data_IF_316913758404
#
_entry.id   IF_316913758404
#
_cell.length_a   1.000
_cell.length_b   1.000
_cell.length_c   1.000
_cell.angle_alpha   90.00
_cell.angle_beta   90.00
_cell.angle_gamma   90.00
#
_symmetry.space_group_name_H-M   'P 1'
#
loop_
_entity.id
_entity.type
_entity.pdbx_description
1 polymer ?
#
# COMPACT_ATOMS: atom_id res chain seq x y z
N UNK A 1 -28.26 18.36 -21.49
CA UNK A 1 -26.65 18.10 -20.89
C UNK A 1 -27.22 19.05 -19.66
N UNK A 2 -27.18 17.87 -19.07
CA UNK A 2 -26.73 18.63 -16.97
C UNK A 2 -25.28 18.91 -16.46
N UNK A 3 -25.73 20.60 -16.29
CA UNK A 3 -24.57 21.21 -15.76
C UNK A 3 -23.71 20.32 -14.39
N UNK A 4 -22.95 19.59 -14.96
CA UNK A 4 -22.23 19.00 -13.77
C UNK A 4 -21.90 19.70 -12.79
N UNK A 5 -21.93 19.91 -11.65
CA UNK A 5 -21.50 20.93 -10.93
C UNK A 5 -20.40 19.87 -9.79
N UNK A 6 -19.29 20.78 -9.34
CA UNK A 6 -18.27 20.48 -8.20
C UNK A 6 -19.00 19.97 -7.50
N UNK A 7 -19.32 19.08 -6.61
CA UNK A 7 -19.49 18.60 -5.46
C UNK A 7 -18.45 19.02 -4.53
N UNK A 8 -18.81 19.64 -3.61
CA UNK A 8 -17.94 20.10 -2.44
C UNK A 8 -17.37 19.17 -1.68
N UNK A 9 -18.79 18.43 -0.89
CA UNK A 9 -18.74 17.21 0.45
C UNK A 9 -19.19 16.27 -0.32
N UNK A 10 -18.37 15.34 -1.05
CA UNK A 10 -18.63 13.79 -1.77
C UNK A 10 -19.37 12.89 -0.95
N UNK A 11 -20.60 12.68 -1.00
CA UNK A 11 -20.56 11.11 -0.38
C UNK A 11 -20.50 9.80 -0.97
N UNK A 12 -20.36 9.21 -0.39
CA UNK A 12 -20.04 7.71 -1.21
C UNK A 12 -21.37 6.73 -1.60
N UNK A 13 -22.62 7.50 -1.43
CA UNK A 13 -22.96 7.04 -2.28
C UNK A 13 -23.67 7.61 -3.14
N UNK A 14 -22.97 9.01 -3.58
CA UNK A 14 -23.12 9.82 -5.00
C UNK A 14 -22.36 9.04 -5.69
N UNK A 15 -21.12 7.59 -5.14
CA UNK A 15 -20.36 7.56 -5.90
C UNK A 15 -20.97 6.37 -7.18
N UNK A 16 -20.87 6.30 -8.44
CA UNK A 16 -21.21 6.30 -10.05
C UNK A 16 -20.28 4.56 -9.81
N UNK A 17 -19.32 4.84 -8.83
CA UNK A 17 -18.22 3.33 -9.48
C UNK A 17 -19.44 1.96 -8.32
N UNK A 18 -19.14 1.09 -8.76
CA UNK A 18 -19.54 -0.57 -8.24
C UNK A 18 -18.85 -0.90 -7.73
N UNK A 19 -18.67 -1.42 -6.36
CA UNK A 19 -17.91 -1.86 -5.89
C UNK A 19 -17.82 -3.50 -5.90
N UNK A 20 -16.92 -4.20 -5.82
CA UNK A 20 -16.40 -5.54 -6.07
C UNK A 20 -15.53 -5.91 -4.62
N UNK A 21 -15.57 -7.04 -3.65
CA UNK A 21 -14.55 -7.28 -3.03
C UNK A 21 -13.68 -8.52 -3.01
N UNK A 22 -12.95 -8.76 -2.43
CA UNK A 22 -12.09 -10.04 -1.74
C UNK A 22 -12.00 -9.68 -0.29
N UNK A 23 -12.49 -10.76 0.18
CA UNK A 23 -12.48 -10.87 1.52
C UNK A 23 -10.61 -11.19 2.17
N UNK A 24 -10.39 -10.64 3.65
CA UNK A 24 -9.12 -11.07 3.93
C UNK A 24 -8.49 -12.61 3.96
N UNK A 25 -9.23 -13.28 3.84
CA UNK A 25 -8.96 -15.14 3.72
C UNK A 25 -8.84 -14.88 2.12
N UNK A 26 -9.12 -14.54 1.14
CA UNK A 26 -9.45 -14.48 -0.02
C UNK A 26 -7.75 -13.74 -0.12
N UNK A 27 -7.60 -12.84 0.01
CA UNK A 27 -6.00 -12.03 -0.29
C UNK A 27 -4.72 -13.16 0.31
N UNK A 28 -5.48 -13.12 1.96
CA UNK A 28 -4.28 -14.04 2.43
C UNK A 28 -3.43 -15.61 1.61
N UNK A 29 -4.90 -15.84 0.66
CA UNK A 29 -4.76 -17.05 -0.01
C UNK A 29 -3.95 -17.06 -1.27
N UNK A 30 -4.18 -15.71 -1.59
CA UNK A 30 -3.43 -15.19 -3.24
C UNK A 30 -1.60 -15.49 -2.45
N UNK A 31 -1.84 -14.37 -1.18
CA UNK A 31 -0.41 -13.87 -0.63
C UNK A 31 0.81 -14.99 -0.75
N UNK A 32 -0.10 -15.82 0.53
CA UNK A 32 0.89 -17.23 0.81
C UNK A 32 0.91 -18.04 -0.21
N UNK A 33 0.02 -18.00 -1.37
CA UNK A 33 0.31 -18.77 -2.75
C UNK A 33 1.73 -18.23 -3.67
N UNK A 34 1.89 -17.14 -3.42
CA UNK A 34 2.92 -16.53 -4.24
C UNK A 34 4.23 -16.52 -3.25
N UNK A 35 3.95 -16.74 -2.21
CA UNK A 35 5.38 -16.65 -1.07
C UNK A 35 5.49 -17.93 -1.39
N UNK A 36 4.87 -19.22 -1.83
CA UNK A 36 4.97 -20.93 -2.06
C UNK A 36 5.86 -20.80 -3.30
N UNK A 37 5.51 -19.73 -4.46
CA UNK A 37 6.06 -20.01 -5.59
C UNK A 37 6.78 -19.39 -5.82
N UNK A 38 7.49 -18.36 -5.15
CA UNK A 38 8.75 -17.80 -5.25
C UNK A 38 9.65 -18.56 -4.48
N UNK A 39 9.72 -19.65 -3.74
CA UNK A 39 10.31 -20.57 -3.26
C UNK A 39 10.99 -21.84 -4.38
N UNK A 40 9.94 -21.20 -5.61
CA UNK A 40 10.44 -22.63 -6.87
C UNK A 40 11.20 -21.90 -7.99
N UNK A 41 12.22 -23.10 -8.14
CA UNK A 41 13.53 -22.78 -9.00
C UNK A 41 12.70 -22.51 -10.20
N UNK A 42 13.56 -21.03 -11.25
CA UNK A 42 12.65 -20.53 -12.19
C UNK A 42 11.09 -19.86 -12.18
N UNK A 43 10.92 -19.84 -11.31
CA UNK A 43 9.55 -18.78 -10.79
C UNK A 43 10.01 -17.36 -10.30
N UNK A 44 8.75 -16.69 -10.82
CA UNK A 44 8.84 -15.23 -10.98
C UNK A 44 9.27 -14.81 -9.24
N UNK A 45 8.90 -15.55 -8.34
CA UNK A 45 9.15 -14.87 -6.85
C UNK A 45 10.21 -14.91 -6.07
N UNK A 46 11.30 -15.53 -6.96
CA UNK A 46 12.81 -16.16 -6.81
C UNK A 46 13.43 -14.59 -6.68
N UNK A 47 13.57 -13.57 -7.46
CA UNK A 47 13.99 -11.80 -7.43
C UNK A 47 13.36 -11.35 -6.56
N UNK A 48 12.11 -11.69 -6.31
CA UNK A 48 11.02 -10.45 -5.32
C UNK A 48 11.87 -11.33 -4.30
N UNK A 49 11.30 -12.82 -3.88
CA UNK A 49 12.11 -13.23 -2.77
C UNK A 49 14.06 -12.83 -2.29
N UNK A 50 14.68 -13.12 -3.16
CA UNK A 50 16.28 -12.32 -2.95
C UNK A 50 16.14 -11.22 -2.73
N UNK A 51 15.07 -10.16 -3.37
CA UNK A 51 14.91 -8.98 -2.90
C UNK A 51 14.56 -8.62 -1.27
N UNK A 52 14.07 -9.29 -0.71
CA UNK A 52 13.42 -9.22 0.64
C UNK A 52 14.51 -10.20 1.42
N UNK A 53 15.33 -11.03 1.08
CA UNK A 53 16.69 -11.34 1.81
C UNK A 53 17.25 -10.65 1.90
N UNK A 54 17.92 -9.49 0.40
CA UNK A 54 18.92 -8.20 0.59
C UNK A 54 18.26 -7.64 2.12
N UNK A 55 17.02 -7.07 1.69
CA UNK A 55 16.88 -5.84 2.21
C UNK A 55 16.65 -5.84 4.15
N UNK A 56 16.55 -7.24 4.46
CA UNK A 56 16.21 -7.96 5.58
C UNK A 56 17.09 -8.44 6.50
N UNK A 57 18.06 -9.05 6.20
CA UNK A 57 19.54 -9.94 6.50
C UNK A 57 20.97 -9.22 6.53
N UNK A 58 22.01 -9.42 7.07
CA UNK A 58 23.21 -8.49 7.33
C UNK A 58 23.56 -7.46 7.47
N UNK A 59 24.65 -7.36 6.00
CA UNK A 59 25.09 -5.68 6.02
C UNK A 59 24.21 -4.78 5.43
N UNK A 60 23.41 -5.83 4.24
CA UNK A 60 22.64 -5.27 3.21
C UNK A 60 20.81 -4.81 3.98
N UNK A 61 21.00 -5.18 4.89
CA UNK A 61 20.03 -5.18 5.67
C UNK A 61 19.06 -3.48 6.09
N UNK A 62 18.59 -3.08 4.81
CA UNK A 62 18.06 -1.75 4.89
C UNK A 62 17.09 -1.39 6.39
N UNK A 63 18.74 -0.53 6.64
CA UNK A 63 17.83 0.58 8.05
C UNK A 63 17.60 1.97 7.90
N UNK A 64 16.33 2.28 8.70
CA UNK A 64 16.53 3.31 8.80
C UNK A 64 17.63 4.33 9.65
N UNK A 65 18.23 5.67 9.32
CA UNK A 65 18.85 6.52 10.21
C UNK A 65 17.67 6.45 11.23
N UNK A 66 16.62 6.45 11.49
CA UNK A 66 15.69 5.99 12.81
C UNK A 66 15.71 7.85 13.80
N UNK A 67 14.88 7.57 14.55
CA UNK A 67 15.15 9.05 15.22
C UNK A 67 16.39 8.45 16.35
N UNK A 68 16.40 9.90 16.50
CA UNK A 68 17.81 9.98 17.32
C UNK A 68 18.31 8.92 18.30
N UNK A 69 17.00 7.87 19.24
CA UNK A 69 17.39 7.35 20.50
C UNK A 69 16.91 5.49 19.88
N UNK A 70 16.76 5.29 18.44
CA UNK A 70 16.20 4.24 18.01
C UNK A 70 17.20 4.22 16.64
N UNK A 71 18.58 4.29 16.31
CA UNK A 71 19.07 4.62 14.95
C UNK A 71 19.52 3.10 14.78
N UNK A 72 19.57 3.00 13.19
CA UNK A 72 19.82 1.75 12.29
C UNK A 72 19.26 0.93 12.96
N UNK A 73 17.99 0.62 12.46
CA UNK A 73 16.72 -0.61 12.70
C UNK A 73 16.47 -0.56 11.53
N UNK A 74 16.23 -2.34 11.44
CA UNK A 74 15.33 -3.02 9.94
C UNK A 74 14.52 -2.85 10.04
N UNK A 75 14.12 -2.23 8.48
CA UNK A 75 12.87 -2.24 8.02
C UNK A 75 12.06 -3.04 7.63
N UNK A 76 12.62 -4.48 7.19
CA UNK A 76 12.51 -5.61 7.33
C UNK A 76 13.04 -6.43 7.96
N UNK A 77 12.51 -7.54 8.28
CA UNK A 77 13.24 -8.48 9.45
C UNK A 77 12.47 -9.52 8.79
N UNK A 78 13.87 -10.73 9.00
CA UNK A 78 13.71 -12.03 8.29
C UNK A 78 14.70 -12.99 8.68
N UNK A 79 14.86 -14.06 10.08
CA UNK A 79 15.56 -14.46 10.00
C UNK A 79 16.01 -15.88 9.07
N UNK A 80 17.62 -15.89 9.18
CA UNK A 80 18.19 -16.30 8.35
C UNK A 80 17.74 -18.12 8.69
N UNK A 81 17.98 -18.70 7.83
CA UNK A 81 17.47 -20.31 7.73
C UNK A 81 15.91 -20.29 7.69
N UNK A 82 14.96 -19.60 7.78
CA UNK A 82 13.66 -19.37 7.45
C UNK A 82 12.87 -19.59 6.74
N UNK A 83 11.98 -20.18 6.24
CA UNK A 83 11.34 -20.17 4.82
C UNK A 83 10.93 -18.92 4.94
N UNK A 84 10.62 -18.71 3.69
CA UNK A 84 9.92 -17.37 3.11
C UNK A 84 8.33 -17.46 2.77
N UNK A 85 8.21 -17.14 4.09
CA UNK A 85 6.55 -17.60 4.74
C UNK A 85 6.07 -15.69 5.10
N UNK A 86 4.62 -15.26 4.80
CA UNK A 86 4.43 -14.30 5.81
C UNK A 86 4.52 -14.32 7.18
N UNK A 87 4.66 -15.06 7.82
CA UNK A 87 4.60 -15.46 9.58
C UNK A 87 6.34 -15.29 9.91
N UNK A 88 6.95 -15.28 8.78
CA UNK A 88 8.09 -15.45 8.99
C UNK A 88 8.99 -13.88 8.59
N UNK A 89 8.10 -13.06 7.98
CA UNK A 89 8.36 -11.56 7.51
C UNK A 89 7.90 -10.74 8.51
N UNK A 90 8.84 -10.19 8.98
CA UNK A 90 8.26 -8.54 10.08
C UNK A 90 8.65 -7.42 9.52
N UNK A 91 7.68 -6.34 8.97
CA UNK A 91 7.87 -5.34 8.53
C UNK A 91 7.79 -4.31 9.73
N UNK A 92 8.93 -3.42 9.56
CA UNK A 92 8.71 -2.31 10.70
C UNK A 92 7.66 -1.15 10.48
N UNK A 93 6.61 -1.03 11.17
CA UNK A 93 5.46 0.03 10.93
C UNK A 93 6.11 1.65 10.78
N UNK A 94 5.62 2.03 9.75
CA UNK A 94 6.05 3.43 9.51
C UNK A 94 5.44 4.77 10.70
N UNK A 95 3.96 4.61 11.24
CA UNK A 95 3.43 5.13 12.36
C UNK A 95 3.88 4.35 14.01
N UNK A 96 4.06 3.53 13.88
CA UNK A 96 4.29 3.16 15.20
C UNK A 96 5.65 2.35 15.57
N UNK A 97 6.86 2.30 14.97
CA UNK A 97 7.74 1.51 14.76
C UNK A 97 7.55 0.21 15.56
N UNK A 98 7.12 -0.21 15.88
CA UNK A 98 6.89 -1.72 16.40
C UNK A 98 7.04 -2.73 15.03
N UNK A 99 8.09 -4.08 15.29
CA UNK A 99 8.26 -4.38 14.27
C UNK A 99 7.00 -6.07 14.57
N UNK A 100 6.14 -5.68 13.55
CA UNK A 100 5.25 -6.79 13.36
C UNK A 100 5.19 -8.03 12.34
N UNK A 101 4.58 -9.39 12.48
CA UNK A 101 4.40 -9.99 11.35
C UNK A 101 3.66 -10.12 10.36
N UNK A 102 4.32 -10.31 9.47
CA UNK A 102 2.96 -9.62 8.01
C UNK A 102 2.13 -10.99 7.96
N UNK A 103 1.89 -12.06 8.33
CA UNK A 103 1.06 -13.35 8.36
C UNK A 103 0.19 -12.49 9.41
N UNK A 104 -0.18 -11.65 10.25
CA UNK A 104 -0.71 -11.06 10.51
C UNK A 104 -1.80 -9.67 10.26
N UNK A 105 -1.34 -9.49 9.10
CA UNK A 105 -1.57 -7.98 8.45
C UNK A 105 -2.64 -8.66 7.65
N UNK A 106 -3.74 -9.11 8.03
CA UNK A 106 -4.99 -9.17 7.21
C UNK A 106 -5.38 -7.65 6.93
N UNK A 107 -6.13 -8.06 5.33
CA UNK A 107 -6.85 -6.82 4.49
C UNK A 107 -7.45 -7.30 3.53
N UNK A 108 -8.68 -6.25 3.44
CA UNK A 108 -9.45 -6.64 2.09
C UNK A 108 -9.23 -6.18 0.98
N UNK A 109 -9.29 -6.02 -0.48
CA UNK A 109 -9.33 -5.48 -1.55
C UNK A 109 -10.55 -4.96 -1.94
N UNK A 110 -10.74 -3.82 -2.02
CA UNK A 110 -12.06 -3.25 -2.51
C UNK A 110 -11.62 -2.62 -3.81
N UNK A 111 -12.18 -3.52 -5.07
CA UNK A 111 -12.30 -3.22 -5.84
C UNK A 111 -13.26 -1.96 -6.81
N UNK A 112 -13.45 -0.74 -7.16
CA UNK A 112 -14.40 0.33 -7.81
C UNK A 112 -13.98 -0.03 -9.46
N UNK A 113 -14.94 0.23 -10.11
CA UNK A 113 -14.67 0.31 -11.23
C UNK A 113 -16.93 0.70 -11.58
N UNK A 114 -16.25 1.61 -13.14
CA UNK A 114 -17.92 1.41 -13.71
C UNK A 114 -18.60 0.45 -13.96
N UNK A 115 -20.15 0.38 -14.73
CA UNK A 115 -20.83 -0.55 -14.69
C UNK A 115 -20.17 -0.73 -16.16
N UNK A 116 -20.08 -0.03 -16.91
CA UNK A 116 -19.48 -0.68 -18.70
C UNK A 116 -17.69 -1.52 -18.30
N UNK A 117 -16.98 -1.02 -17.44
CA UNK A 117 -15.89 -1.94 -16.87
C UNK A 117 -16.22 -3.31 -16.53
N UNK A 118 -16.98 -3.56 -15.60
CA UNK A 118 -17.76 -4.86 -15.27
C UNK A 118 -18.19 -5.42 -15.84
N UNK A 119 -19.39 -4.93 -16.51
CA UNK A 119 -19.82 -5.07 -18.10
C UNK A 119 -19.17 -6.32 -19.01
N UNK A 120 -18.17 -5.44 -19.37
CA UNK A 120 -16.49 -5.86 -20.10
C UNK A 120 -16.24 -7.33 -19.82
N UNK A 121 -15.64 -6.92 -18.25
CA UNK A 121 -14.34 -7.84 -17.70
C UNK A 121 -15.84 -9.73 -17.75
N UNK A 122 -16.96 -9.27 -17.44
CA UNK A 122 -18.02 -10.53 -17.40
C UNK A 122 -18.58 -10.92 -18.33
N UNK A 123 -18.26 -10.35 -19.70
CA UNK A 123 -18.58 -10.24 -20.65
C UNK A 123 -17.76 -11.79 -21.31
N UNK A 124 -16.00 -11.59 -20.69
CA UNK A 124 -15.25 -12.13 -21.51
C UNK A 124 -15.30 -13.52 -20.67
N UNK A 125 -15.48 -14.81 -21.57
CA UNK A 125 -15.38 -15.92 -21.45
C UNK A 125 -14.16 -16.78 -21.23
N UNK A 126 -14.03 -17.86 -20.43
CA UNK A 126 -12.33 -18.49 -20.24
C UNK A 126 -12.71 -19.45 -21.08
N UNK A 127 -11.76 -19.61 -21.87
CA UNK A 127 -11.21 -20.30 -23.27
C UNK A 127 -10.34 -21.64 -22.91
N UNK A 128 -9.73 -22.27 -23.83
CA UNK A 128 -8.60 -23.28 -23.15
C UNK A 128 -7.27 -22.28 -23.10
N UNK A 129 -7.04 -21.70 -24.21
CA UNK A 129 -5.83 -20.22 -24.07
C UNK A 129 -5.80 -19.62 -23.05
N UNK A 130 -6.81 -18.77 -22.56
CA UNK A 130 -7.36 -17.77 -21.12
C UNK A 130 -8.00 -18.33 -20.36
N UNK A 131 -7.64 -19.58 -19.59
CA UNK A 131 -8.58 -19.81 -18.66
C UNK A 131 -8.69 -18.99 -17.26
N UNK A 132 -8.26 -17.84 -17.36
CA UNK A 132 -8.33 -17.07 -16.48
C UNK A 132 -9.33 -15.68 -16.78
N UNK A 133 -10.43 -16.10 -17.84
CA UNK A 133 -11.18 -14.62 -18.28
C UNK A 133 -12.33 -14.25 -16.97
N UNK A 134 -13.06 -13.31 -17.53
CA UNK A 134 -14.17 -12.81 -16.71
C UNK A 134 -13.44 -11.91 -15.42
N UNK A 135 -14.41 -11.27 -14.80
CA UNK A 135 -14.01 -10.30 -13.73
C UNK A 135 -13.17 -11.28 -12.62
N UNK A 136 -13.72 -12.27 -12.21
CA UNK A 136 -12.98 -12.84 -11.24
C UNK A 136 -11.31 -12.59 -11.41
N UNK A 137 -11.51 -13.63 -12.85
CA UNK A 137 -9.94 -13.89 -13.89
C UNK A 137 -8.94 -12.87 -14.12
N UNK A 138 -9.70 -11.81 -14.03
CA UNK A 138 -8.88 -10.33 -14.26
C UNK A 138 -8.20 -9.83 -12.98
N UNK A 139 -9.36 -9.94 -11.58
CA UNK A 139 -8.98 -9.27 -10.33
C UNK A 139 -8.04 -10.59 -9.90
N UNK A 140 -7.88 -11.50 -10.01
CA UNK A 140 -7.05 -12.35 -9.52
C UNK A 140 -5.47 -12.03 -10.18
N UNK A 141 -5.75 -11.86 -11.65
CA UNK A 141 -4.33 -11.47 -12.79
C UNK A 141 -3.71 -10.69 -12.05
N UNK A 142 -4.48 -9.24 -11.95
CA UNK A 142 -4.29 -7.98 -11.79
C UNK A 142 -3.67 -8.69 -10.17
N UNK A 143 -4.06 -8.45 -9.37
CA UNK A 143 -3.38 -8.88 -8.02
C UNK A 143 -2.45 -9.57 -7.84
N UNK A 144 -2.77 -10.51 -8.22
CA UNK A 144 -1.19 -11.74 -8.48
C UNK A 144 0.49 -10.71 -8.93
N UNK A 145 0.04 -10.11 -9.85
CA UNK A 145 0.98 -9.18 -10.51
C UNK A 145 1.47 -7.94 -9.60
N UNK A 146 1.04 -7.59 -8.79
CA UNK A 146 1.49 -6.51 -7.63
C UNK A 146 1.57 -7.02 -6.37
N UNK A 147 1.05 -8.41 -5.71
CA UNK A 147 0.59 -8.57 -3.97
C UNK A 147 1.98 -8.37 -3.69
N UNK A 148 3.33 -8.61 -4.22
CA UNK A 148 4.43 -8.27 -3.47
C UNK A 148 4.43 -6.58 -2.67
N UNK A 149 4.31 -5.78 -3.52
CA UNK A 149 4.07 -4.35 -3.94
C UNK A 149 2.95 -4.27 -2.16
N UNK A 150 1.90 -4.51 -2.45
CA UNK A 150 0.85 -4.65 -1.65
C UNK A 150 1.47 -5.20 -0.57
N UNK A 151 1.90 -5.72 -0.16
CA UNK A 151 2.30 -7.03 1.27
C UNK A 151 3.39 -5.69 1.53
N UNK A 152 4.26 -5.00 1.39
CA UNK A 152 5.06 -4.00 1.40
C UNK A 152 4.53 -2.75 2.07
N UNK A 153 3.53 -2.21 0.94
CA UNK A 153 2.37 -0.82 1.66
C UNK A 153 1.85 -1.37 2.60
N UNK A 154 1.27 -2.38 2.59
CA UNK A 154 0.51 -2.72 3.94
C UNK A 154 0.73 -3.04 5.30
N UNK A 155 2.22 -3.48 5.15
CA UNK A 155 2.48 -4.12 6.26
C UNK A 155 3.51 -3.21 7.04
N UNK A 156 3.55 -1.74 6.34
CA UNK A 156 4.48 -0.75 7.13
C UNK A 156 3.60 0.14 8.03
N UNK A 157 1.72 -0.45 7.86
CA UNK A 157 0.95 0.18 8.56
C UNK A 157 0.27 -0.24 9.54
N UNK A 158 0.54 -0.39 11.46
CA UNK A 158 0.28 -0.40 12.51
C UNK A 158 -1.32 -0.27 12.56
N UNK A 159 -1.83 0.80 12.21
CA UNK A 159 -2.79 1.44 12.95
C UNK A 159 -4.05 2.23 11.65
N UNK A 160 -4.98 2.09 12.21
CA UNK A 160 -6.04 2.41 11.48
C UNK A 160 -6.38 1.44 10.24
N UNK A 161 -7.11 1.65 9.40
CA UNK A 161 -8.09 0.91 8.10
C UNK A 161 -6.99 0.07 7.43
N UNK A 162 -7.20 -1.18 7.44
CA UNK A 162 -6.44 -1.73 6.50
C UNK A 162 -6.87 -2.35 4.85
N UNK A 163 -7.95 -1.94 4.48
CA UNK A 163 -8.61 -2.35 3.49
C UNK A 163 -8.03 -1.52 2.53
N UNK A 164 -7.43 -2.08 1.22
CA UNK A 164 -7.29 -1.05 0.40
C UNK A 164 -7.91 -1.01 -0.90
N UNK A 165 -8.43 0.16 -1.26
CA UNK A 165 -9.53 0.68 -2.33
C UNK A 165 -8.25 0.37 -3.63
N UNK A 166 -8.55 -0.39 -4.44
CA UNK A 166 -8.09 -0.24 -6.35
C UNK A 166 -9.19 0.27 -7.03
N UNK A 167 -9.13 0.74 -7.62
CA UNK A 167 -9.78 1.86 -8.98
C UNK A 167 -9.35 1.01 -10.07
N UNK A 168 -10.12 0.84 -11.05
CA UNK A 168 -10.14 0.07 -11.86
C UNK A 168 -10.28 1.48 -13.35
N UNK A 169 -9.49 1.66 -14.15
CA UNK A 169 -9.28 2.89 -15.00
C UNK A 169 -8.84 2.30 -16.45
N UNK A 170 -9.51 3.40 -17.35
CA UNK A 170 -8.65 2.96 -18.73
C UNK A 170 -7.28 4.27 -19.24
N UNK A 171 -7.13 4.69 -17.95
CA UNK A 171 -6.13 5.99 -18.24
C UNK A 171 -5.31 5.76 -18.52
N UNK A 172 -3.87 5.99 -19.30
CA UNK A 172 -2.82 6.22 -19.53
C UNK A 172 -2.28 6.98 -18.61
N UNK A 173 -0.65 6.84 -18.73
CA UNK A 173 0.31 7.31 -17.73
C UNK A 173 0.10 9.31 -17.35
N UNK A 174 -0.14 9.59 -18.64
CA UNK A 174 0.29 11.01 -18.36
C UNK A 174 -1.59 11.59 -17.69
N UNK A 175 -2.90 10.91 -18.28
CA UNK A 175 -4.09 11.22 -17.34
C UNK A 175 -3.65 10.50 -15.88
N UNK A 176 -3.29 9.81 -15.86
CA UNK A 176 -2.81 9.32 -13.82
C UNK A 176 -1.90 10.30 -13.25
N UNK A 177 -0.96 10.92 -13.77
CA UNK A 177 -0.20 12.15 -13.24
C UNK A 177 -0.59 13.26 -13.05
N UNK A 178 -1.37 13.45 -14.11
CA UNK A 178 -2.65 14.83 -14.46
C UNK A 178 -3.67 14.81 -12.96
N UNK A 179 -4.28 13.53 -13.14
CA UNK A 179 -5.43 13.36 -11.77
C UNK A 179 -4.41 13.50 -10.42
N UNK A 180 -3.03 12.88 -10.39
CA UNK A 180 -2.57 12.56 -8.97
C UNK A 180 -1.96 13.98 -8.53
N UNK A 181 -1.54 15.00 -9.47
CA UNK A 181 -0.90 15.96 -9.67
C UNK A 181 -2.10 17.11 -9.06
N UNK A 182 -3.40 17.14 -10.01
CA UNK A 182 -5.05 17.63 -9.51
C UNK A 182 -5.02 17.52 -7.63
N UNK A 183 -5.36 16.14 -7.24
CA UNK A 183 -5.12 15.86 -6.09
C UNK A 183 -4.71 16.28 -4.82
N UNK A 184 -2.86 16.18 -5.12
CA UNK A 184 -1.84 16.28 -5.01
C UNK A 184 -1.96 18.12 -4.28
N UNK A 185 -1.91 19.00 -5.90
CA UNK A 185 -2.14 20.71 -5.44
C UNK A 185 -3.29 20.98 -4.57
N UNK A 186 -4.39 19.94 -4.84
CA UNK A 186 -5.95 20.07 -4.15
C UNK A 186 -5.81 19.87 -2.25
N UNK A 187 -4.65 18.92 -2.14
CA UNK A 187 -4.57 18.29 -0.81
C UNK A 187 -3.91 19.53 0.49
N UNK A 188 -3.12 20.63 -0.59
CA UNK A 188 -2.16 21.44 0.16
C UNK A 188 -3.02 22.76 0.39
N UNK A 189 -3.91 22.86 -0.16
CA UNK A 189 -4.56 24.43 -0.03
C UNK A 189 -4.25 25.05 -0.26
N UNK A 190 -3.39 25.08 -1.38
CA UNK A 190 -2.22 26.38 -2.08
C UNK A 190 -3.18 27.09 -3.56
N UNK A 191 -4.04 26.32 -3.69
CA UNK A 191 -5.16 27.01 -5.17
C UNK A 191 -6.44 28.10 -4.54
N UNK A 192 -6.66 28.77 -5.02
CA UNK A 192 -7.35 29.41 -4.58
C UNK A 192 -8.70 28.65 -5.90
N UNK A 193 -9.84 29.14 -4.98
CA UNK A 193 -11.25 27.79 -4.94
C UNK A 193 -11.78 28.52 -6.75
N UNK A 194 -11.48 29.08 -7.08
CA UNK A 194 -11.86 29.74 -8.54
C UNK A 194 -10.77 29.09 -10.02
N UNK A 195 -9.86 28.77 -9.52
CA UNK A 195 -8.47 27.88 -10.05
C UNK A 195 -8.75 26.28 -9.82
N UNK A 196 -9.22 25.69 -8.78
CA UNK A 196 -9.51 24.12 -8.22
C UNK A 196 -10.48 23.93 -9.16
N UNK A 197 -11.66 25.17 -9.82
CA UNK A 197 -12.71 24.45 -10.23
C UNK A 197 -12.12 24.31 -11.66
N UNK A 198 -11.61 26.00 -12.21
CA UNK A 198 -10.95 25.54 -13.66
C UNK A 198 -10.20 24.29 -13.82
N UNK A 199 -9.20 24.23 -12.85
CA UNK A 199 -8.36 22.83 -13.02
C UNK A 199 -9.38 21.92 -13.25
N UNK A 200 -10.25 21.66 -12.29
CA UNK A 200 -11.21 20.52 -12.48
C UNK A 200 -12.20 20.36 -13.95
N UNK A 201 -12.58 21.25 -14.19
CA UNK A 201 -13.48 21.15 -15.26
C UNK A 201 -12.28 20.93 -15.98
N UNK A 202 -11.47 21.33 -16.86
CA UNK A 202 -10.45 21.45 -17.90
C UNK A 202 -10.00 19.46 -17.61
N UNK A 203 -9.79 19.11 -16.83
CA UNK A 203 -9.57 17.76 -16.30
C UNK A 203 -10.28 16.51 -16.80
N UNK A 204 -11.53 17.50 -16.38
CA UNK A 204 -12.57 16.28 -16.35
C UNK A 204 -13.74 16.57 -18.16
N UNK A 205 -13.29 17.88 -18.46
CA UNK A 205 -13.88 18.11 -20.01
C UNK A 205 -12.59 17.18 -20.84
N UNK A 206 -11.35 16.96 -20.28
CA UNK A 206 -10.44 16.31 -21.06
C UNK A 206 -10.41 14.56 -21.33
N UNK A 207 -10.94 14.35 -19.78
CA UNK A 207 -11.22 12.69 -20.04
C UNK A 207 -12.49 12.77 -20.46
N UNK A 208 -13.85 13.45 -20.36
CA UNK A 208 -14.47 13.03 -21.25
C UNK A 208 -14.53 12.93 -22.76
N UNK A 209 -13.88 13.98 -23.41
CA UNK A 209 -13.50 13.96 -25.05
C UNK A 209 -12.80 12.84 -25.29
N UNK A 210 -11.79 12.25 -24.30
CA UNK A 210 -10.68 10.83 -24.59
C UNK A 210 -11.79 9.69 -23.90
N UNK A 211 -12.93 9.82 -23.62
CA UNK A 211 -13.95 8.99 -23.56
C UNK A 211 -12.99 7.70 -21.87
N UNK A 212 -12.29 8.58 -21.18
CA UNK A 212 -11.55 7.85 -20.37
C UNK A 212 -12.85 7.08 -19.31
N UNK A 213 -12.38 6.15 -18.74
CA UNK A 213 -13.28 5.59 -17.84
C UNK A 213 -13.06 4.42 -16.58
N UNK A 214 -13.72 5.62 -15.48
CA UNK A 214 -14.50 6.20 -14.95
C UNK A 214 -13.86 7.79 -15.62
N UNK A 215 -14.99 8.57 -15.54
CA UNK A 215 -14.10 9.81 -16.01
C UNK A 215 -13.87 10.62 -14.78
N UNK A 216 -13.12 11.78 -14.90
CA UNK A 216 -12.64 12.87 -13.95
C UNK A 216 -13.62 12.86 -12.85
N UNK A 217 -14.27 13.42 -12.80
CA UNK A 217 -15.24 13.40 -11.96
C UNK A 217 -15.49 12.51 -11.15
N UNK A 218 -15.99 11.14 -11.66
CA UNK A 218 -16.64 9.98 -10.92
C UNK A 218 -15.11 9.53 -10.24
N UNK A 219 -14.33 9.75 -10.51
CA UNK A 219 -12.71 9.06 -9.92
C UNK A 219 -12.80 10.13 -8.94
N UNK A 220 -12.94 11.61 -8.83
CA UNK A 220 -12.79 12.50 -7.69
C UNK A 220 -13.52 12.62 -6.61
N UNK A 221 -14.99 12.17 -6.90
CA UNK A 221 -16.10 11.85 -6.12
C UNK A 221 -15.67 10.15 -5.02
N UNK A 222 -14.94 9.69 -6.03
CA UNK A 222 -14.66 8.25 -5.15
C UNK A 222 -13.78 8.44 -4.28
N UNK A 223 -12.42 9.39 -4.72
CA UNK A 223 -11.43 9.80 -4.21
C UNK A 223 -11.87 10.77 -2.85
N UNK A 224 -12.53 12.08 -3.10
CA UNK A 224 -12.42 12.27 -1.74
C UNK A 224 -13.79 11.70 -0.98
N UNK A 225 -14.57 11.14 -1.36
CA UNK A 225 -15.63 10.27 -0.30
C UNK A 225 -14.89 9.45 0.43
N UNK A 226 -14.02 8.47 -0.52
CA UNK A 226 -13.22 7.53 0.79
C UNK A 226 -12.21 7.96 1.79
N UNK A 227 -11.91 9.35 1.36
CA UNK A 227 -10.99 10.09 2.72
C UNK A 227 -11.98 11.32 3.87
N UNK A 228 -13.44 11.84 2.95
CA UNK A 228 -14.31 12.77 3.80
C UNK A 228 -15.49 12.09 4.64
N UNK A 229 -16.35 11.12 3.58
CA UNK A 229 -17.56 10.81 4.03
C UNK A 229 -17.28 9.73 5.35
N UNK A 230 -17.94 9.34 6.69
CA UNK A 230 -17.75 8.98 7.87
C UNK A 230 -18.42 7.90 6.93
N UNK A 231 -19.42 7.61 5.99
CA UNK A 231 -20.08 5.98 6.18
C UNK A 231 -19.47 5.32 5.57
N UNK A 232 -18.07 5.60 5.34
CA UNK A 232 -16.78 4.36 4.81
C UNK A 232 -16.22 3.84 5.76
N UNK A 233 -16.69 4.18 7.03
CA UNK A 233 -16.30 3.93 8.27
C UNK A 233 -14.59 3.08 8.77
N UNK A 234 -13.44 3.92 7.34
CA UNK A 234 -12.22 4.10 7.80
C UNK A 234 -11.49 5.11 6.93
N UNK A 235 -10.54 5.05 6.97
CA UNK A 235 -9.24 6.22 6.07
C UNK A 235 -8.43 5.46 5.24
N UNK A 236 -8.93 5.28 3.95
CA UNK A 236 -7.70 4.15 3.65
C UNK A 236 -5.92 4.82 3.79
N UNK A 237 -4.66 4.21 4.04
CA UNK A 237 -3.85 4.75 3.76
C UNK A 237 -3.03 4.74 2.55
N UNK A 238 -3.72 4.47 1.26
CA UNK A 238 -3.46 4.84 0.13
C UNK A 238 -4.64 3.68 -0.59
N UNK A 239 -4.58 4.77 -1.43
CA UNK A 239 -5.82 4.23 -2.89
C UNK A 239 -4.82 3.42 -4.40
N UNK A 240 -4.89 2.78 -4.89
CA UNK A 240 -4.74 1.98 -5.90
C UNK A 240 -4.98 2.65 -7.30
N UNK A 241 -4.63 2.60 -8.27
CA UNK A 241 -5.41 3.63 -9.29
C UNK A 241 -4.54 1.91 -10.32
N UNK A 242 -5.87 1.03 -10.98
CA UNK A 242 -5.11 0.11 -11.66
C UNK A 242 -5.43 0.32 -13.68
N UNK A 243 -5.03 0.39 -14.42
CA UNK A 243 -5.18 0.67 -15.39
C UNK A 243 -5.75 -0.68 -16.13
N UNK A 244 -6.64 -0.34 -16.87
CA UNK A 244 -6.83 -1.52 -17.66
C UNK A 244 -5.81 -1.75 -18.90
N UNK A 245 -5.31 -0.94 -19.06
CA UNK A 245 -3.61 -1.42 -20.32
C UNK A 245 -2.82 -2.20 -19.46
N UNK A 246 -2.50 -2.81 -20.28
CA UNK A 246 -1.17 -3.71 -20.04
C UNK A 246 0.17 -2.60 -20.02
N UNK A 247 0.39 -1.60 -21.02
CA UNK A 247 1.41 -0.99 -21.22
C UNK A 247 1.51 -0.16 -20.00
N UNK A 248 0.49 0.52 -19.16
CA UNK A 248 0.43 1.31 -17.59
C UNK A 248 0.60 0.65 -16.64
N UNK A 249 1.72 0.63 -15.38
CA UNK A 249 1.53 0.60 -14.46
C UNK A 249 0.54 1.05 -13.26
N UNK A 250 0.24 -0.11 -12.36
CA UNK A 250 -0.67 0.63 -11.49
C UNK A 250 0.35 1.78 -10.70
N UNK A 251 -0.49 2.47 -9.82
CA UNK A 251 0.41 3.52 -9.18
C UNK A 251 -0.57 3.97 -7.83
N UNK A 252 -0.04 4.41 -6.72
CA UNK A 252 -0.49 4.42 -5.69
C UNK A 252 -0.89 6.19 -5.26
N UNK A 253 -1.81 6.22 -4.57
CA UNK A 253 -2.02 7.66 -4.28
C UNK A 253 -1.86 7.51 -2.75
N UNK A 254 -0.91 8.42 -1.72
CA UNK A 254 -0.66 8.15 -0.79
C UNK A 254 -1.31 9.20 0.10
N UNK A 255 -1.86 9.18 1.23
CA UNK A 255 -3.22 9.92 2.12
C UNK A 255 -2.28 10.98 3.02
N UNK A 256 -1.03 10.50 3.02
CA UNK A 256 -0.16 10.99 3.50
C UNK A 256 1.79 10.60 3.24
N UNK A 257 2.47 11.96 3.23
CA UNK A 257 3.62 11.81 2.90
C UNK A 257 4.20 10.45 3.75
N UNK A 258 4.51 10.37 4.71
CA UNK A 258 4.77 9.43 6.03
C UNK A 258 4.55 7.95 5.81
N UNK A 259 3.16 8.02 4.80
CA UNK A 259 2.81 6.67 4.22
C UNK A 259 4.12 5.80 2.94
N UNK A 260 4.42 6.64 2.35
CA UNK A 260 5.38 6.40 1.10
C UNK A 260 5.97 5.62 1.85
N UNK A 261 6.46 4.91 1.23
CA UNK A 261 7.65 3.78 2.01
C UNK A 261 9.31 4.42 1.74
N UNK A 262 10.54 3.92 2.87
CA UNK A 262 11.24 4.73 3.09
C UNK A 262 12.23 4.64 1.62
N UNK A 263 12.62 5.85 0.78
CA UNK A 263 13.09 5.73 -0.70
C UNK A 263 14.39 4.58 -0.57
N UNK A 264 14.85 4.47 0.56
CA UNK A 264 16.25 3.18 0.91
C UNK A 264 15.36 1.93 0.95
N UNK A 265 14.26 1.99 1.17
CA UNK A 265 13.40 0.60 0.84
C UNK A 265 12.87 0.04 -0.65
N UNK A 266 13.15 1.24 -1.54
CA UNK A 266 11.83 0.41 -2.62
C UNK A 266 13.09 0.92 -4.12
N UNK A 267 14.02 1.96 -3.44
CA UNK A 267 14.79 2.08 -4.80
C UNK A 267 15.40 0.85 -5.83
N UNK A 268 15.45 -0.57 -4.94
CA UNK A 268 16.49 -1.59 -5.56
C UNK A 268 14.86 -2.79 -5.75
N UNK A 269 14.13 -2.16 -5.27
CA UNK A 269 13.20 -2.82 -5.15
C UNK A 269 12.60 -4.01 -7.04
N UNK A 270 12.63 -4.76 -7.19
CA UNK A 270 12.26 -5.52 -8.59
C UNK A 270 11.40 -5.14 -9.49
N UNK A 271 11.31 -4.07 -10.43
CA UNK A 271 10.44 -3.50 -11.52
C UNK A 271 9.68 -4.34 -12.17
N UNK A 272 10.54 -5.19 -12.89
CA UNK A 272 10.26 -6.68 -13.55
C UNK A 272 9.05 -7.31 -12.47
N UNK A 273 8.26 -8.24 -13.66
CA UNK A 273 7.35 -9.33 -13.85
C UNK A 273 7.95 -10.10 -13.13
N UNK A 274 9.46 -10.77 -13.01
CA UNK A 274 9.95 -11.72 -12.30
C UNK A 274 10.24 -12.70 -13.43
N UNK A 275 9.85 -13.65 -14.45
CA UNK A 275 9.45 -14.33 -15.17
C UNK A 275 10.97 -14.75 -15.20
N UNK A 276 11.85 -16.10 -15.57
CA UNK A 276 13.23 -16.62 -15.40
C UNK A 276 13.23 -16.17 -17.31
N UNK A 277 12.72 -16.15 -17.82
CA UNK A 277 12.88 -15.54 -19.64
C UNK A 277 12.30 -14.07 -20.52
N UNK A 278 12.10 -13.06 -19.15
CA UNK A 278 11.31 -11.79 -18.91
C UNK A 278 12.80 -11.37 -19.39
N UNK A 279 13.07 -10.57 -20.48
CA UNK A 279 14.46 -9.70 -20.57
C UNK A 279 13.85 -8.12 -20.60
N UNK A 280 12.75 -7.86 -20.22
CA UNK A 280 12.11 -6.66 -20.28
C UNK A 280 12.22 -6.14 -19.14
N UNK A 281 13.09 -5.33 -18.43
CA UNK A 281 13.16 -4.42 -17.03
C UNK A 281 11.75 -3.64 -17.02
N UNK A 282 11.01 -3.71 -17.88
CA UNK A 282 10.24 -2.63 -17.37
C UNK A 282 8.56 -3.33 -17.39
N UNK A 283 8.76 -4.80 -17.75
CA UNK A 283 7.51 -5.70 -17.73
C UNK A 283 6.48 -5.49 -16.12
N UNK A 284 7.35 -4.89 -15.24
CA UNK A 284 6.19 -4.93 -14.05
C UNK A 284 4.85 -3.92 -14.01
N UNK A 285 3.80 -5.03 -13.22
CA UNK A 285 2.54 -4.44 -13.11
C UNK A 285 2.24 -2.98 -12.49
N UNK A 286 3.18 -2.32 -11.78
CA UNK A 286 3.16 -1.31 -10.39
C UNK A 286 4.45 -0.40 -10.42
N UNK A 287 4.28 0.90 -10.32
CA UNK A 287 5.49 1.91 -10.19
C UNK A 287 5.05 2.39 -8.86
N UNK A 288 6.05 1.96 -7.98
CA UNK A 288 6.10 2.62 -7.15
C UNK A 288 7.25 4.56 -7.12
N UNK A 289 7.33 4.74 -8.06
CA UNK A 289 8.34 5.72 -8.42
C UNK A 289 7.29 6.98 -8.94
N UNK A 290 6.04 6.34 -9.70
CA UNK A 290 5.55 7.32 -9.89
C UNK A 290 4.49 7.66 -9.17
N UNK A 291 4.44 6.93 -7.82
CA UNK A 291 3.49 6.96 -7.00
C UNK A 291 3.23 8.76 -6.27
N UNK A 292 2.44 9.31 -6.23
CA UNK A 292 2.07 10.77 -5.00
C UNK A 292 1.54 10.02 -3.83
N UNK A 293 1.93 11.37 -3.13
CA UNK A 293 1.29 11.28 -1.63
C UNK A 293 0.75 12.84 -1.27
N UNK A 294 -0.53 13.13 -0.65
CA UNK A 294 -1.31 14.05 -0.56
C UNK A 294 -0.15 14.78 0.63
N UNK A 295 -0.26 16.30 1.13
CA UNK A 295 0.15 16.93 1.79
C UNK A 295 -0.24 16.73 3.50
N UNK A 296 0.62 16.89 4.12
CA UNK A 296 0.45 16.34 5.44
C UNK A 296 -0.64 16.84 6.19
N UNK A 297 -0.57 18.01 6.20
CA UNK A 297 -2.36 18.64 7.00
C UNK A 297 -3.26 18.81 6.14
N UNK A 298 -4.38 18.17 5.55
CA UNK A 298 -4.72 18.12 4.00
C UNK A 298 -6.34 18.12 5.08
N UNK A 299 -6.76 18.94 4.42
CA UNK A 299 -8.15 19.17 4.90
C UNK A 299 -9.34 18.37 4.21
N UNK A 300 -9.00 17.17 3.16
CA UNK A 300 -9.56 16.26 2.45
C UNK A 300 -9.83 15.26 3.31
N UNK A 301 -9.15 14.93 3.78
CA UNK A 301 -9.26 14.01 5.26
C UNK A 301 -10.17 14.03 6.31
N UNK A 302 -10.56 13.51 6.53
CA UNK A 302 -11.69 13.08 7.49
C UNK A 302 -10.77 13.15 8.68
N UNK A 303 -10.93 14.06 9.90
CA UNK A 303 -10.42 13.79 11.50
C UNK A 303 -9.86 12.33 11.44
N UNK A 304 -8.59 12.59 11.20
CA UNK A 304 -7.30 11.18 11.16
C UNK A 304 -6.95 11.62 12.71
N UNK A 305 -6.60 10.78 13.71
CA UNK A 305 -6.06 10.51 14.73
C UNK A 305 -4.93 9.96 14.40
N UNK A 306 -4.66 9.64 12.74
CA UNK A 306 -2.87 9.42 12.24
C UNK A 306 -2.08 9.69 13.93
N UNK A 307 -1.95 8.31 14.73
CA UNK A 307 -0.99 8.98 15.78
C UNK A 307 0.65 8.65 14.73
N UNK A 308 1.13 9.79 14.35
CA UNK A 308 2.25 9.83 13.78
C UNK A 308 3.28 10.64 14.95
N UNK A 309 4.67 9.79 14.40
CA UNK A 309 6.05 10.16 15.27
C UNK A 309 5.94 9.64 16.67
N UNK A 310 5.24 8.76 16.79
CA UNK A 310 5.33 7.99 18.73
C UNK A 310 6.22 6.77 17.95
N UNK A 311 6.48 5.94 19.08
CA UNK A 311 7.10 4.67 19.60
C UNK A 311 6.48 3.81 20.24
N UNK A 312 5.62 2.43 20.37
CA UNK A 312 5.08 1.73 20.62
C UNK A 312 5.76 0.42 21.22
N UNK A 313 5.22 -0.49 22.81
CA UNK A 313 5.85 -1.26 22.48
C UNK A 313 5.51 -2.53 21.39
N UNK A 314 5.86 -3.20 21.77
CA UNK A 314 6.02 -4.25 20.53
C UNK A 314 5.07 -4.95 20.78
N UNK A 315 4.77 -5.59 21.95
CA UNK A 315 2.96 -6.06 22.34
C UNK A 315 2.01 -5.63 21.53
N UNK A 316 1.85 -5.95 20.47
CA UNK A 316 0.18 -5.33 20.06
C UNK A 316 -0.60 -4.65 20.45
N UNK A 317 -1.32 -5.50 21.70
CA UNK A 317 -2.08 -5.04 22.83
C UNK A 317 -1.85 -3.92 23.74
N UNK A 318 -0.29 -3.37 23.73
CA UNK A 318 0.07 -2.18 24.66
C UNK A 318 0.22 -1.05 23.80
N UNK A 319 -1.02 0.04 24.63
CA UNK A 319 -0.64 1.16 23.87
C UNK A 319 0.12 2.55 24.37
N UNK A 320 1.33 2.27 25.15
CA UNK A 320 2.44 2.22 25.81
C UNK A 320 3.14 3.02 24.54
N UNK A 321 2.90 4.49 24.88
CA UNK A 321 3.60 5.10 23.22
C UNK A 321 4.66 6.43 23.98
N UNK A 322 5.38 6.35 22.91
CA UNK A 322 6.78 7.89 23.49
C UNK A 322 6.94 8.68 22.36
N UNK A 323 6.88 10.25 21.97
CA UNK A 323 7.47 10.36 21.18
C UNK A 323 8.66 10.00 20.63
N UNK A 324 8.54 10.21 19.11
CA UNK A 324 9.58 9.05 18.26
C UNK A 324 10.89 10.02 18.32
N UNK A 325 10.59 11.78 18.56
CA UNK A 325 12.35 12.05 18.93
C UNK A 325 12.75 12.64 20.43
N UNK A 326 12.31 11.68 21.49
CA UNK A 326 12.64 12.22 22.75
C UNK A 326 14.07 12.82 23.11
N UNK A 327 14.64 13.56 23.62
CA UNK A 327 16.20 14.00 23.55
C UNK A 327 16.42 13.32 25.28
N UNK A 328 15.70 12.22 25.56
CA UNK A 328 16.13 11.79 27.09
C UNK A 328 15.91 9.94 26.64
N UNK A 329 15.96 9.43 28.30
CA UNK A 329 15.81 8.04 28.37
C UNK A 329 14.47 7.42 27.67
N UNK A 330 14.48 6.36 27.34
CA UNK A 330 13.39 5.95 26.31
C UNK A 330 12.57 5.43 27.34
N UNK A 331 11.08 5.12 27.51
CA UNK A 331 10.39 4.37 28.36
C UNK A 331 10.36 2.88 27.62
N UNK A 332 10.84 2.23 26.54
CA UNK A 332 10.76 1.10 26.20
C UNK A 332 12.51 0.66 26.17
N UNK A 333 12.74 -0.65 26.46
CA UNK A 333 13.95 -1.89 26.62
C UNK A 333 14.03 -2.19 25.25
N UNK A 334 14.83 -2.44 24.52
CA UNK A 334 15.23 -2.96 23.52
C UNK A 334 15.51 -4.61 23.78
N UNK A 335 15.20 -5.63 22.88
CA UNK A 335 15.49 -6.97 22.82
C UNK A 335 17.09 -6.69 23.17
N UNK A 336 17.53 -7.48 23.94
CA UNK A 336 18.81 -7.60 24.13
C UNK A 336 19.89 -7.97 23.02
N UNK A 337 18.90 -9.77 21.97
CA UNK A 337 19.67 -9.69 21.42
C UNK A 337 19.48 -9.05 19.86
N UNK A 338 18.67 -8.98 19.34
CA UNK A 338 18.47 -8.31 17.96
C UNK A 338 18.72 -6.69 18.02
N UNK A 339 17.84 -6.06 19.19
CA UNK A 339 18.06 -4.60 19.64
C UNK A 339 16.57 -4.02 18.66
N UNK A 340 16.13 -4.86 17.82
CA UNK A 340 15.20 -4.22 17.02
C UNK A 340 13.59 -4.34 17.02
N UNK A 341 13.32 -4.92 18.41
CA UNK A 341 12.30 -4.64 18.97
C UNK A 341 12.09 -4.15 20.11
N UNK A 342 11.30 -3.45 20.75
CA UNK A 342 11.28 -2.60 21.96
C UNK A 342 9.93 -2.80 22.67
N UNK A 343 10.05 -3.01 23.98
CA UNK A 343 9.30 -3.32 24.99
C UNK A 343 8.70 -2.57 26.13
N UNK A 344 7.99 -1.82 27.05
CA UNK A 344 8.05 -1.09 27.88
C UNK A 344 8.12 -1.68 29.36
N UNK A 345 8.26 -3.14 29.61
CA UNK A 345 8.57 -3.84 30.30
C UNK A 345 8.43 -5.19 29.89
N UNK A 346 9.57 -6.07 31.00
CA UNK A 346 10.32 -7.58 30.57
C UNK A 346 8.34 -8.48 30.25
N UNK A 347 7.72 -8.07 30.95
CA UNK A 347 6.53 -8.57 30.74
C UNK A 347 6.15 -9.23 29.33
N UNK A 348 5.49 -7.83 29.04
CA UNK A 348 5.61 -7.57 27.60
C UNK A 348 6.62 -7.96 26.44
N UNK A 349 7.96 -8.29 26.76
CA UNK A 349 9.13 -9.14 26.06
C UNK A 349 8.06 -10.67 26.06
N UNK A 350 8.37 -11.27 27.26
CA UNK A 350 7.72 -12.72 27.52
C UNK A 350 6.06 -13.00 26.89
N UNK A 351 5.26 -12.08 26.88
CA UNK A 351 4.40 -12.16 25.70
C UNK A 351 4.53 -12.34 24.32
N UNK A 352 5.05 -11.63 23.96
CA UNK A 352 5.55 -11.62 22.70
C UNK A 352 6.50 -12.34 21.82
N UNK A 353 6.86 -13.23 22.86
CA UNK A 353 8.15 -14.16 22.22
C UNK A 353 7.75 -15.11 21.64
N UNK A 354 6.90 -16.00 21.13
CA UNK A 354 6.58 -17.03 20.92
C UNK A 354 6.21 -16.31 19.25
N UNK A 355 6.20 -14.90 18.77
CA UNK A 355 5.96 -14.16 17.70
C UNK A 355 7.70 -13.70 17.36
N UNK A 356 8.06 -13.22 18.44
CA UNK A 356 9.32 -12.47 18.29
C UNK A 356 10.42 -13.12 17.70
N UNK A 357 10.42 -14.18 18.44
CA UNK A 357 11.47 -16.07 18.39
C UNK A 357 11.25 -15.70 17.13
N UNK A 358 10.75 -15.84 16.19
CA UNK A 358 10.80 -16.03 14.17
C UNK A 358 11.60 -14.95 13.79
N UNK A 359 11.95 -14.06 14.54
CA UNK A 359 12.34 -12.78 13.55
C UNK A 359 13.61 -12.43 14.51
N UNK A 360 14.31 -12.91 15.88
CA UNK A 360 15.23 -12.37 17.12
C UNK A 360 16.26 -13.30 16.45
N UNK A 361 17.24 -12.25 15.75
CA UNK A 361 19.00 -12.85 15.58
C UNK A 361 19.77 -11.60 16.13
N UNK A 362 20.58 -12.26 16.63
CA UNK A 362 21.91 -10.98 16.94
C UNK A 362 22.16 -10.35 15.88
N UNK A 363 22.01 -9.30 15.85
CA UNK A 363 22.77 -7.91 15.02
C UNK A 363 24.22 -8.02 14.52
N UNK A 364 24.51 -8.17 13.06
CA UNK A 364 25.38 -8.74 12.55
C UNK A 364 26.73 -7.58 13.23
N UNK A 365 27.69 -7.43 13.80
CA UNK A 365 28.78 -6.63 13.99
C UNK A 365 29.26 -5.67 12.72
#
# INVERSE_FOLDING_TARGET
MAHHSYIENPLIADCALIPDEFSESHVEKIRDSFFRLGQQPGANGLQKQAWFRSVAQGASAVREPGNKNRPNRRLIAWKTGKAFEAQNLFFRTVDTSRLLPAGLADFRIQWYATKGIWDLLDSKKATDEIPFAGRKGFQMYALSGFIYELVVLRNMHDLAGGDIPIVIVNWDANDLDSAFDYWVALSKGELPEKEQRQKFFQLDDHFRHHKKNPCFTQADLLVRSLLSDPAVGYVPKFIVFLPMSAYVKARALFMHPSFVPPPALVENFPSGCGAANCTDDDCGAFDLTASRALAEDTALIRNNDWVMDVVRCNLWICNVEEPANISGKSLFQACKKCRDAFYCCKEHQFRDWSTHKNVCEPRAR
#
